data_IF_276392531395
#
_entry.id   IF_276392531395
#
_cell.length_a   1.000
_cell.length_b   1.000
_cell.length_c   1.000
_cell.angle_alpha   90.00
_cell.angle_beta   90.00
_cell.angle_gamma   90.00
#
_symmetry.space_group_name_H-M   'P 1'
#
loop_
_entity.id
_entity.type
_entity.pdbx_description
1 polymer ?
#
# COMPACT_ATOMS: atom_id res chain seq x y z
N UNK A 1 -3.50 19.32 24.91
CA UNK A 1 -2.81 18.79 24.01
C UNK A 1 -1.63 17.55 24.03
N UNK A 2 -2.24 16.70 24.34
CA UNK A 2 -1.24 15.20 24.67
C UNK A 2 -0.73 14.53 23.33
N UNK A 3 0.56 15.29 23.15
CA UNK A 3 1.16 14.73 21.82
C UNK A 3 1.72 13.28 22.58
N UNK A 4 0.94 12.43 21.63
CA UNK A 4 1.32 11.24 21.85
C UNK A 4 2.60 10.92 21.15
N UNK A 5 3.21 10.32 22.27
CA UNK A 5 5.13 10.24 22.18
C UNK A 5 5.51 9.14 21.41
N UNK A 6 4.55 7.90 21.28
CA UNK A 6 4.22 7.16 19.96
C UNK A 6 4.49 7.59 18.85
N UNK A 7 3.57 8.42 18.50
CA UNK A 7 3.92 8.92 17.00
C UNK A 7 5.01 9.75 16.33
N UNK A 8 5.58 10.31 17.87
CA UNK A 8 7.11 11.38 17.55
C UNK A 8 7.50 9.98 17.54
N UNK A 9 8.00 8.77 18.17
CA UNK A 9 9.14 7.87 17.91
C UNK A 9 9.02 7.65 16.69
N UNK A 10 7.59 6.44 16.32
CA UNK A 10 7.48 6.50 14.76
C UNK A 10 7.79 7.27 13.49
N UNK A 11 7.59 8.33 13.95
CA UNK A 11 7.96 9.66 12.79
C UNK A 11 9.65 9.29 12.85
N UNK A 12 10.26 9.44 13.72
CA UNK A 12 11.56 10.03 14.22
C UNK A 12 11.95 8.56 13.49
N UNK A 13 11.86 7.59 13.62
CA UNK A 13 12.40 5.80 13.16
C UNK A 13 12.17 5.99 11.97
N UNK A 14 10.98 6.11 11.46
CA UNK A 14 10.69 6.14 9.99
C UNK A 14 11.49 7.06 9.03
N UNK A 15 11.68 8.36 9.38
CA UNK A 15 12.37 9.39 8.45
C UNK A 15 14.31 9.05 8.91
N UNK A 16 14.25 8.44 10.23
CA UNK A 16 16.20 7.61 10.15
C UNK A 16 16.01 6.72 9.19
N UNK A 17 15.34 5.63 9.16
CA UNK A 17 14.99 4.69 8.17
C UNK A 17 15.17 5.34 6.72
N UNK A 18 13.93 6.04 6.25
CA UNK A 18 14.54 6.83 5.02
C UNK A 18 15.81 7.85 4.28
N UNK A 19 16.31 8.45 5.90
CA UNK A 19 17.59 8.59 5.77
C UNK A 19 18.64 8.24 4.95
N UNK A 20 19.09 7.06 5.66
CA UNK A 20 19.42 5.90 5.43
C UNK A 20 19.68 5.10 4.09
N UNK A 21 18.03 5.12 3.62
CA UNK A 21 18.02 4.45 2.71
C UNK A 21 18.22 5.48 0.91
N UNK A 22 17.93 6.93 1.11
CA UNK A 22 18.48 8.06 0.37
C UNK A 22 19.87 7.54 0.35
N UNK A 23 20.67 7.69 1.74
CA UNK A 23 21.93 7.45 1.66
C UNK A 23 22.71 6.86 0.94
N UNK A 24 22.08 5.17 1.08
CA UNK A 24 22.22 4.20 0.21
C UNK A 24 21.86 4.15 -1.82
N UNK A 25 20.92 4.91 -1.76
CA UNK A 25 21.09 5.29 -2.87
C UNK A 25 21.44 6.58 -3.92
N UNK A 26 21.84 7.41 -2.69
CA UNK A 26 22.87 8.55 -3.24
C UNK A 26 24.52 8.36 -3.32
N UNK A 27 24.34 7.63 -2.48
CA UNK A 27 26.03 6.84 -2.76
C UNK A 27 26.29 5.22 -2.89
N UNK A 28 25.49 4.67 -2.84
CA UNK A 28 25.59 3.37 -3.69
C UNK A 28 25.87 3.37 -5.11
N UNK A 29 24.46 4.00 -5.50
CA UNK A 29 24.64 4.01 -7.25
C UNK A 29 25.84 5.15 -7.55
N UNK A 30 26.47 5.80 -7.39
CA UNK A 30 27.63 6.44 -7.66
C UNK A 30 28.42 5.97 -7.68
N UNK A 31 29.00 4.66 -6.99
CA UNK A 31 30.07 4.00 -7.40
C UNK A 31 29.91 2.87 -8.74
N UNK A 32 29.19 3.01 -9.59
CA UNK A 32 29.13 1.99 -10.53
C UNK A 32 28.51 2.39 -11.79
N UNK A 33 28.64 3.72 -12.59
CA UNK A 33 28.18 4.40 -13.58
C UNK A 33 27.92 5.34 -13.64
N UNK A 34 28.98 5.70 -14.60
CA UNK A 34 29.00 7.44 -15.22
C UNK A 34 28.08 7.93 -16.62
N UNK A 35 27.29 7.18 -16.70
CA UNK A 35 26.21 7.42 -17.45
C UNK A 35 24.71 6.68 -17.36
N UNK A 36 24.33 6.12 -15.78
CA UNK A 36 22.99 6.05 -15.59
C UNK A 36 21.99 7.08 -15.53
N UNK A 37 20.63 7.32 -16.67
CA UNK A 37 19.92 7.88 -16.36
C UNK A 37 18.97 7.52 -14.81
N UNK A 38 19.42 8.96 -13.92
CA UNK A 38 18.61 8.91 -12.80
C UNK A 38 17.08 8.02 -13.02
N UNK A 39 17.10 6.63 -11.89
CA UNK A 39 15.96 5.93 -11.47
C UNK A 39 15.24 6.65 -10.57
N UNK A 40 13.72 6.73 -10.42
CA UNK A 40 13.58 6.96 -9.07
C UNK A 40 13.57 5.53 -8.38
N UNK A 41 13.35 6.23 -7.39
CA UNK A 41 13.38 5.28 -6.14
C UNK A 41 11.65 4.88 -5.66
N UNK A 42 11.41 3.53 -5.91
CA UNK A 42 10.45 2.86 -5.80
C UNK A 42 10.47 2.34 -4.50
N UNK A 43 9.34 2.47 -3.31
CA UNK A 43 8.87 1.93 -2.61
C UNK A 43 7.73 1.31 -2.89
N UNK A 44 7.88 -0.31 -2.31
CA UNK A 44 6.59 -0.86 -2.70
C UNK A 44 6.03 -1.06 -0.87
N UNK A 45 4.30 -0.74 -0.69
CA UNK A 45 3.77 -0.96 0.33
C UNK A 45 2.68 -2.41 -0.02
N UNK A 46 3.02 -3.55 0.70
CA UNK A 46 1.84 -4.23 0.80
C UNK A 46 1.18 -5.22 1.69
N UNK A 47 0.09 -5.63 1.74
CA UNK A 47 -0.53 -6.21 2.92
C UNK A 47 -2.10 -6.34 2.86
N UNK A 48 -2.94 -6.74 3.83
CA UNK A 48 -4.25 -7.01 4.04
C UNK A 48 -4.88 -5.96 3.50
N UNK A 49 -6.42 -5.82 3.61
CA UNK A 49 -7.05 -4.48 3.86
C UNK A 49 -7.47 -3.90 5.03
N UNK A 50 -6.75 -2.92 5.69
CA UNK A 50 -7.24 -2.70 7.38
C UNK A 50 -5.70 -2.53 7.76
N UNK A 51 -4.87 -2.93 7.02
CA UNK A 51 -3.67 -3.21 7.96
C UNK A 51 -3.16 -1.55 8.41
N UNK A 52 -3.66 -0.66 8.11
CA UNK A 52 -2.93 0.79 7.98
C UNK A 52 -1.77 1.03 7.07
N UNK A 53 -1.93 0.48 5.58
CA UNK A 53 -1.29 1.14 4.81
C UNK A 53 -1.03 2.37 4.25
N UNK A 54 -2.63 2.92 4.40
CA UNK A 54 -2.55 4.65 4.07
C UNK A 54 -1.64 5.55 5.11
N UNK A 55 -2.13 4.86 7.07
CA UNK A 55 -1.29 5.66 7.90
C UNK A 55 0.39 5.54 7.34
N UNK A 56 0.56 4.78 6.90
CA UNK A 56 2.35 4.98 6.55
C UNK A 56 2.21 5.94 5.65
N UNK A 57 1.40 5.33 4.11
CA UNK A 57 1.61 6.62 3.25
C UNK A 57 1.71 8.25 3.34
N UNK A 58 0.31 8.63 4.50
CA UNK A 58 0.51 9.51 5.19
C UNK A 58 1.92 10.25 5.80
N UNK A 59 2.42 9.38 6.37
CA UNK A 59 3.52 9.93 7.18
C UNK A 59 4.84 9.91 6.51
N UNK A 60 4.87 9.09 5.30
CA UNK A 60 6.24 8.87 4.29
C UNK A 60 5.70 10.43 3.25
N UNK A 61 4.33 11.00 3.19
CA UNK A 61 3.77 11.84 2.70
C UNK A 61 4.15 13.50 3.42
N UNK A 62 4.21 13.53 4.53
CA UNK A 62 4.41 14.27 5.91
C UNK A 62 6.18 14.71 5.41
N UNK A 63 6.72 13.39 5.38
CA UNK A 63 8.22 13.77 5.23
C UNK A 63 8.62 14.34 3.74
N UNK A 64 8.49 13.60 2.81
CA UNK A 64 8.95 14.00 1.64
C UNK A 64 7.89 14.80 0.68
N UNK A 65 7.23 15.24 0.93
CA UNK A 65 6.14 16.15 0.58
C UNK A 65 5.82 16.29 -0.94
N UNK A 66 6.62 17.19 -1.76
CA UNK A 66 5.99 17.05 -3.38
C UNK A 66 6.94 16.40 -4.13
N UNK A 67 8.10 16.16 -3.45
CA UNK A 67 8.96 14.40 -3.80
C UNK A 67 8.36 13.54 -4.21
N UNK A 68 7.28 13.25 -3.61
CA UNK A 68 6.66 11.78 -3.17
C UNK A 68 5.28 11.97 -4.26
N UNK A 69 5.32 10.64 -5.06
CA UNK A 69 4.49 10.40 -6.02
C UNK A 69 3.77 9.11 -4.90
N UNK A 70 2.21 9.30 -4.68
CA UNK A 70 1.74 7.51 -4.46
C UNK A 70 0.32 7.24 -5.25
N UNK A 71 0.88 6.07 -5.61
CA UNK A 71 0.07 5.36 -6.50
C UNK A 71 -0.46 4.11 -5.47
N UNK A 72 -1.89 4.14 -5.67
CA UNK A 72 -2.32 3.17 -5.06
C UNK A 72 -3.57 2.26 -6.11
N UNK A 73 -2.49 0.89 -5.57
CA UNK A 73 -2.67 -0.48 -6.40
C UNK A 73 -4.12 -0.85 -6.21
N UNK A 74 -5.42 -0.74 -5.46
CA UNK A 74 -6.66 -0.45 -5.06
C UNK A 74 -7.51 -0.03 -5.81
N UNK A 75 -6.98 1.14 -6.72
CA UNK A 75 -7.41 1.47 -7.76
C UNK A 75 -7.54 0.36 -9.10
N UNK A 76 -6.59 -0.28 -9.16
CA UNK A 76 -6.71 -1.42 -10.60
C UNK A 76 -7.56 -2.15 -10.75
N UNK A 77 -8.78 -2.25 -10.17
CA UNK A 77 -10.00 -2.90 -10.31
C UNK A 77 -10.20 -3.05 -11.96
N UNK A 78 -10.79 -4.22 -12.86
CA UNK A 78 -10.92 -4.62 -13.58
C UNK A 78 -12.10 -4.28 -14.40
N UNK A 79 -13.12 -4.46 -13.26
CA UNK A 79 -14.71 -4.05 -13.46
C UNK A 79 -15.46 -2.74 -12.61
N UNK A 80 -16.17 -2.14 -13.06
CA UNK A 80 -16.97 -0.91 -12.57
C UNK A 80 -17.77 -1.94 -11.35
N UNK A 81 -18.79 -1.28 -10.40
CA UNK A 81 -19.30 -2.27 -9.19
C UNK A 81 -20.75 -2.25 -10.77
N UNK A 82 -21.42 -3.07 -10.45
CA UNK A 82 -22.88 -3.54 -11.48
C UNK A 82 -22.39 -4.46 -12.74
N UNK A 83 -20.93 -4.42 -12.88
CA UNK A 83 -20.26 -5.63 -14.11
C UNK A 83 -20.88 -6.71 -13.65
N UNK A 84 -21.22 -7.87 -14.53
CA UNK A 84 -21.51 -9.14 -14.12
C UNK A 84 -20.55 -10.23 -13.64
N UNK A 85 -19.19 -9.53 -13.79
CA UNK A 85 -18.03 -9.76 -13.32
C UNK A 85 -17.88 -9.85 -12.36
N UNK A 86 -18.57 -8.54 -11.45
CA UNK A 86 -18.10 -7.53 -10.03
C UNK A 86 -17.87 -8.80 -9.00
N UNK A 87 -18.87 -9.92 -9.00
CA UNK A 87 -19.06 -10.56 -7.95
C UNK A 87 -18.68 -11.96 -7.77
N UNK A 88 -18.17 -12.17 -9.32
CA UNK A 88 -17.14 -13.97 -9.60
C UNK A 88 -15.58 -13.75 -8.56
N UNK A 89 -15.32 -12.79 -8.52
CA UNK A 89 -13.98 -12.60 -7.51
C UNK A 89 -14.33 -11.95 -6.84
N UNK A 90 -13.21 -11.97 -5.33
CA UNK A 90 -13.08 -10.53 -4.53
C UNK A 90 -12.16 -10.17 -4.54
N UNK A 91 -12.52 -8.97 -4.23
CA UNK A 91 -10.95 -8.47 -4.88
C UNK A 91 -9.45 -8.01 -4.42
N UNK A 92 -9.51 -9.27 -3.53
CA UNK A 92 -8.35 -10.25 -3.28
C UNK A 92 -7.48 -11.08 -4.28
N UNK A 93 -8.45 -11.62 -5.15
CA UNK A 93 -8.34 -12.42 -6.28
C UNK A 93 -7.17 -11.35 -7.20
N UNK A 94 -5.84 -11.65 -7.68
CA UNK A 94 -5.11 -11.38 -8.73
C UNK A 94 -6.23 -11.13 -10.48
N UNK A 95 -7.20 -11.85 -10.28
CA UNK A 95 -7.96 -11.83 -11.62
C UNK A 95 -9.05 -11.05 -11.50
N UNK A 96 -9.40 -10.28 -10.10
CA UNK A 96 -10.39 -9.12 -10.53
C UNK A 96 -9.67 -7.88 -10.50
N UNK A 97 -8.13 -7.96 -10.81
CA UNK A 97 -7.12 -6.80 -10.66
C UNK A 97 -6.19 -6.56 -11.83
N UNK A 98 -6.17 -5.45 -12.41
CA UNK A 98 -5.52 -4.82 -13.41
C UNK A 98 -3.68 -5.23 -13.32
N UNK A 99 -3.45 -6.30 -12.84
CA UNK A 99 -2.35 -6.66 -11.74
C UNK A 99 -0.72 -6.45 -13.03
N UNK A 100 -1.15 -6.99 -14.19
CA UNK A 100 -0.22 -7.06 -15.45
C UNK A 100 0.07 -5.40 -15.42
N UNK A 101 -1.04 -4.21 -16.02
CA UNK A 101 -0.84 -2.91 -16.25
C UNK A 101 -0.56 -2.31 -15.35
N UNK A 102 -0.50 -2.33 -14.09
CA UNK A 102 -0.15 -2.10 -12.98
C UNK A 102 1.61 -2.58 -12.88
N UNK A 103 1.99 -3.92 -13.15
CA UNK A 103 3.77 -3.91 -13.21
C UNK A 103 4.03 -3.02 -14.60
N UNK A 104 3.45 -2.97 -15.87
CA UNK A 104 3.86 -1.93 -17.04
C UNK A 104 3.53 -0.18 -16.41
N UNK A 105 3.08 0.07 -15.84
CA UNK A 105 3.02 1.30 -15.09
C UNK A 105 4.13 1.51 -14.23
N UNK A 106 4.67 0.36 -13.23
CA UNK A 106 5.76 0.25 -12.45
C UNK A 106 7.21 0.57 -13.05
N UNK A 107 7.81 -0.29 -14.16
CA UNK A 107 8.25 -0.28 -15.21
C UNK A 107 8.40 1.17 -15.59
N UNK A 108 7.54 1.49 -16.58
CA UNK A 108 7.43 2.88 -16.92
C UNK A 108 8.02 4.26 -15.58
N UNK A 109 7.50 4.15 -14.64
CA UNK A 109 7.71 4.90 -13.65
C UNK A 109 9.01 4.84 -13.11
N UNK A 110 9.85 3.60 -13.02
CA UNK A 110 11.15 2.98 -12.85
C UNK A 110 11.80 3.94 -13.59
N UNK A 111 11.67 3.86 -15.30
CA UNK A 111 12.34 4.49 -15.88
C UNK A 111 12.37 5.92 -16.57
N UNK A 112 11.67 6.71 -15.35
CA UNK A 112 10.43 8.49 -15.68
C UNK A 112 10.05 8.38 -16.96
N UNK A 113 9.26 7.96 -16.95
CA UNK A 113 8.19 7.50 -18.18
C UNK A 113 6.77 8.05 -17.43
N UNK A 114 6.33 9.16 -18.09
CA UNK A 114 4.75 9.57 -17.89
C UNK A 114 4.13 8.32 -18.29
N UNK A 115 3.18 8.02 -17.20
CA UNK A 115 1.58 7.01 -17.53
C UNK A 115 0.52 8.29 -17.84
N UNK A 116 -0.33 7.50 -17.99
CA UNK A 116 -2.05 7.62 -18.00
C UNK A 116 -2.45 6.28 -17.37
N UNK A 117 -3.28 6.80 -16.17
CA UNK A 117 -4.83 5.96 -15.54
C UNK A 117 -5.70 6.40 -14.93
N UNK A 118 -6.62 5.83 -15.14
CA UNK A 118 -7.82 5.55 -14.44
C UNK A 118 -8.27 4.83 -13.14
N UNK A 119 -8.22 5.60 -12.29
CA UNK A 119 -8.68 5.19 -11.09
C UNK A 119 -10.05 4.82 -10.21
N UNK A 120 -9.91 3.30 -9.93
CA UNK A 120 -11.57 3.23 -9.05
C UNK A 120 -11.48 3.77 -8.07
N UNK A 121 -12.48 4.86 -7.97
CA UNK A 121 -14.00 4.85 -6.60
C UNK A 121 -14.55 4.23 -6.29
N UNK A 122 -13.90 3.63 -4.54
CA UNK A 122 -14.68 2.56 -4.28
C UNK A 122 -16.17 3.58 -3.77
N UNK A 123 -16.47 4.94 -3.98
CA UNK A 123 -17.68 5.24 -3.08
C UNK A 123 -18.96 5.33 -4.11
N UNK A 124 -18.38 5.63 -5.42
CA UNK A 124 -19.64 5.13 -6.60
C UNK A 124 -19.25 4.00 -7.58
N UNK A 125 -18.15 3.35 -7.43
CA UNK A 125 -18.10 1.78 -7.94
C UNK A 125 -17.97 2.11 -8.98
N UNK A 126 -17.24 3.25 -10.20
CA UNK A 126 -16.83 3.50 -11.38
C UNK A 126 -15.45 3.71 -11.28
N UNK A 127 -15.00 3.55 -12.76
CA UNK A 127 -13.56 4.58 -13.10
C UNK A 127 -13.55 5.86 -13.18
N UNK A 128 -12.43 6.94 -13.09
CA UNK A 128 -12.13 7.85 -12.82
C UNK A 128 -11.59 8.27 -14.18
N UNK A 129 -11.99 9.42 -14.86
CA UNK A 129 -11.16 9.91 -15.99
C UNK A 129 -9.68 9.75 -15.91
N UNK A 130 -9.23 9.46 -17.10
CA UNK A 130 -8.14 9.42 -17.64
C UNK A 130 -6.77 10.85 -16.70
N UNK A 131 -5.81 10.33 -16.09
CA UNK A 131 -5.25 11.42 -15.24
C UNK A 131 -3.93 11.08 -15.82
N UNK A 132 -3.10 11.95 -16.25
CA UNK A 132 -1.24 12.50 -16.60
C UNK A 132 -0.80 12.11 -15.03
N UNK A 133 -0.02 10.98 -15.28
CA UNK A 133 0.64 10.75 -13.79
C UNK A 133 2.04 11.06 -14.56
N UNK A 134 3.05 12.40 -13.81
CA UNK A 134 4.24 12.25 -13.85
C UNK A 134 5.16 11.47 -12.79
N UNK A 135 6.12 10.67 -12.60
CA UNK A 135 7.21 10.76 -12.40
C UNK A 135 7.76 11.28 -11.11
N UNK A 136 8.27 11.22 -9.68
CA UNK A 136 8.69 12.09 -9.18
C UNK A 136 9.97 11.43 -8.60
N UNK A 137 11.07 11.71 -7.47
CA UNK A 137 12.11 11.27 -6.96
C UNK A 137 12.11 10.07 -6.06
N UNK A 138 10.32 10.26 -5.58
CA UNK A 138 10.01 8.81 -4.40
C UNK A 138 8.68 8.65 -5.26
N UNK A 139 8.54 7.23 -5.56
CA UNK A 139 7.62 6.72 -5.89
C UNK A 139 6.68 5.54 -4.58
N UNK A 140 5.88 6.06 -4.15
CA UNK A 140 4.90 4.37 -3.31
C UNK A 140 3.80 3.73 -4.12
N UNK A 141 4.13 2.62 -4.40
CA UNK A 141 3.09 1.75 -4.95
C UNK A 141 2.55 0.86 -3.80
N UNK A 142 1.30 1.30 -3.47
CA UNK A 142 0.26 0.69 -2.15
C UNK A 142 -0.98 0.00 -2.88
N UNK A 143 -0.85 -1.20 -2.46
CA UNK A 143 -2.29 -2.14 -2.24
C UNK A 143 -2.33 -3.09 -2.20
N UNK A 144 -3.45 -4.14 -2.42
CA UNK A 144 -2.99 -5.59 -2.24
C UNK A 144 -1.95 -6.48 -3.17
N UNK A 145 -1.56 -6.08 -4.09
CA UNK A 145 -0.93 -7.05 -4.98
C UNK A 145 0.73 -6.64 -5.38
N UNK A 146 1.29 -5.55 -4.60
CA UNK A 146 2.67 -5.05 -5.42
C UNK A 146 3.84 -5.88 -5.47
N UNK A 147 3.82 -6.93 -4.97
CA UNK A 147 4.40 -8.06 -4.92
C UNK A 147 4.46 -9.19 -5.48
N UNK A 148 2.54 -9.42 -5.91
CA UNK A 148 2.56 -10.85 -6.22
C UNK A 148 3.30 -11.17 -7.62
N UNK A 149 3.54 -10.29 -8.69
CA UNK A 149 3.96 -10.62 -9.99
C UNK A 149 5.79 -10.19 -9.68
N UNK A 150 6.36 -11.35 -10.28
CA UNK A 150 7.66 -11.18 -10.30
C UNK A 150 8.66 -9.93 -10.86
N UNK A 151 7.65 -9.12 -12.09
CA UNK A 151 7.67 -8.44 -12.66
C UNK A 151 8.11 -7.10 -11.69
N UNK A 152 6.92 -7.22 -11.04
CA UNK A 152 6.71 -6.09 -10.03
C UNK A 152 8.03 -6.00 -8.88
N UNK A 153 8.17 -6.54 -8.54
CA UNK A 153 9.71 -6.83 -7.87
C UNK A 153 10.59 -6.93 -8.12
N UNK A 154 10.90 -6.78 -9.10
CA UNK A 154 12.55 -6.80 -9.62
C UNK A 154 12.03 -4.83 -9.72
N UNK A 155 11.41 -4.33 -9.79
CA UNK A 155 11.49 -2.67 -10.12
C UNK A 155 10.98 -1.92 -9.28
N UNK A 156 11.02 -2.83 -8.06
CA UNK A 156 10.37 -1.83 -6.50
C UNK A 156 12.00 -2.02 -5.61
N UNK A 157 12.28 -1.18 -5.20
CA UNK A 157 13.78 -0.92 -4.80
C UNK A 157 13.60 -1.23 -3.18
N UNK A 158 12.97 -0.67 -2.43
CA UNK A 158 12.35 -1.28 -1.32
C UNK A 158 11.10 -1.89 -1.23
N UNK A 159 10.63 -2.89 -0.94
CA UNK A 159 9.63 -3.76 -0.20
C UNK A 159 9.12 -3.48 1.58
N UNK A 160 7.84 -2.76 1.63
CA UNK A 160 7.33 -2.86 3.12
C UNK A 160 6.20 -3.70 3.07
N UNK A 161 6.10 -4.50 3.81
CA UNK A 161 5.08 -5.50 4.28
C UNK A 161 4.46 -4.88 5.69
N UNK A 162 3.14 -4.70 5.60
CA UNK A 162 2.43 -4.36 6.86
C UNK A 162 1.58 -5.18 6.95
N UNK A 163 1.97 -6.15 8.65
CA UNK A 163 1.54 -7.30 8.97
C UNK A 163 0.93 -7.27 10.27
N UNK A 164 -0.09 -6.40 10.20
CA UNK A 164 -0.93 -6.16 11.63
C UNK A 164 -1.87 -7.81 11.98
N UNK A 165 -2.15 -7.91 13.45
CA UNK A 165 -2.64 -8.55 14.06
C UNK A 165 -4.21 -8.18 13.58
N UNK A 166 -5.08 -9.47 13.67
CA UNK A 166 -6.33 -10.06 13.01
C UNK A 166 -7.12 -9.07 13.69
N UNK A 167 -7.17 -9.02 15.36
CA UNK A 167 -8.18 -8.25 16.05
C UNK A 167 -8.04 -6.20 15.42
N UNK A 168 -6.89 -6.05 15.59
CA UNK A 168 -6.58 -4.65 15.21
C UNK A 168 -7.41 -4.54 13.69
N UNK A 169 -6.49 -5.30 12.92
CA UNK A 169 -7.11 -4.98 11.45
C UNK A 169 -8.47 -5.04 11.44
N UNK A 170 -9.46 -6.06 12.28
CA UNK A 170 -11.02 -6.04 11.95
C UNK A 170 -11.29 -4.53 12.53
N UNK A 171 -10.74 -4.29 13.76
CA UNK A 171 -11.21 -2.75 14.23
C UNK A 171 -10.95 -1.86 13.34
N UNK A 172 -10.02 -1.65 12.89
CA UNK A 172 -9.68 -0.50 11.99
C UNK A 172 -10.46 -0.56 10.38
N UNK A 173 -10.57 -1.83 9.93
CA UNK A 173 -11.34 -2.01 8.88
C UNK A 173 -13.09 -1.78 8.87
N UNK A 174 -13.44 -2.04 10.27
CA UNK A 174 -15.02 -2.09 10.69
C UNK A 174 -15.04 -0.24 11.21
N UNK A 175 -14.35 0.63 11.63
CA UNK A 175 -14.35 1.70 12.15
C UNK A 175 -14.25 2.31 10.84
N UNK A 176 -13.43 2.19 9.48
CA UNK A 176 -13.11 3.16 8.28
C UNK A 176 -14.13 2.81 7.59
N UNK A 177 -14.68 1.45 7.58
CA UNK A 177 -15.71 0.88 6.14
C UNK A 177 -17.38 1.67 6.91
N UNK A 178 -17.65 1.60 8.35
CA UNK A 178 -18.92 2.28 8.43
C UNK A 178 -18.80 4.07 8.58
N UNK A 179 -17.55 4.19 8.86
CA UNK A 179 -17.43 5.75 8.68
C UNK A 179 -17.59 6.48 7.23
N UNK A 180 -16.71 5.78 6.51
CA UNK A 180 -16.25 6.20 5.05
C UNK A 180 -16.95 5.65 4.09
N UNK A 181 -17.75 4.35 4.35
CA UNK A 181 -18.20 4.15 2.96
C UNK A 181 -20.09 3.83 3.57
N UNK A 182 -20.45 4.08 5.04
CA UNK A 182 -21.78 4.00 5.17
C UNK A 182 -21.63 2.26 5.18
N UNK A 183 -21.12 1.03 5.46
CA UNK A 183 -21.48 -0.28 5.59
C UNK A 183 -21.47 -1.00 6.56
N UNK A 184 -22.99 -1.48 6.83
CA UNK A 184 -23.16 -2.33 8.26
C UNK A 184 -21.96 -2.85 8.93
N UNK A 185 -21.86 -3.05 10.09
CA UNK A 185 -21.11 -3.87 10.95
C UNK A 185 -20.81 -4.82 10.08
N UNK A 186 -22.50 -5.70 10.13
CA UNK A 186 -22.39 -7.30 9.53
C UNK A 186 -21.77 -7.48 8.45
N UNK A 187 -22.64 -6.25 7.58
CA UNK A 187 -21.89 -6.90 6.22
C UNK A 187 -20.24 -6.60 5.96
N UNK A 188 -19.42 -6.00 6.64
CA UNK A 188 -17.90 -5.70 6.88
C UNK A 188 -17.49 -7.27 7.42
N UNK A 189 -18.50 -7.72 8.55
CA UNK A 189 -17.97 -8.64 8.86
C UNK A 189 -18.13 -10.15 7.86
N UNK A 190 -19.30 -10.39 7.26
CA UNK A 190 -19.34 -11.14 6.00
C UNK A 190 -17.93 -11.05 5.21
N UNK A 191 -17.77 -9.97 4.52
CA UNK A 191 -16.80 -9.45 3.64
C UNK A 191 -15.40 -10.00 4.09
N UNK A 192 -15.11 -9.75 5.44
CA UNK A 192 -13.58 -10.19 5.89
C UNK A 192 -13.74 -11.90 6.06
N UNK A 193 -14.79 -12.62 6.06
CA UNK A 193 -14.76 -14.01 6.50
C UNK A 193 -14.90 -14.70 4.84
N UNK A 194 -15.76 -13.97 4.07
CA UNK A 194 -15.59 -14.11 2.50
C UNK A 194 -14.62 -14.26 1.48
N UNK A 195 -13.42 -12.97 2.07
CA UNK A 195 -11.91 -12.67 1.34
C UNK A 195 -11.00 -13.86 2.38
N UNK A 196 -11.67 -14.22 3.15
CA UNK A 196 -10.21 -14.97 4.12
C UNK A 196 -9.16 -15.92 3.49
N UNK A 197 -9.69 -16.89 2.64
CA UNK A 197 -9.31 -17.86 1.85
C UNK A 197 -8.28 -17.01 0.85
N UNK A 198 -8.70 -16.06 -0.46
CA UNK A 198 -8.20 -15.36 -0.88
C UNK A 198 -6.70 -14.56 -0.11
N UNK A 199 -7.20 -13.92 0.83
CA UNK A 199 -6.19 -13.54 1.82
C UNK A 199 -5.32 -14.14 2.04
N UNK A 200 -5.52 -15.62 2.70
CA UNK A 200 -4.55 -16.41 2.92
C UNK A 200 -3.64 -16.85 1.42
N UNK A 201 -4.35 -17.21 0.15
CA UNK A 201 -3.76 -17.71 -0.99
C UNK A 201 -2.56 -16.72 -2.01
N UNK A 202 -3.46 -15.46 -1.97
CA UNK A 202 -2.97 -14.09 -3.05
C UNK A 202 -2.14 -13.21 -2.02
N UNK A 203 -2.52 -12.76 -0.91
CA UNK A 203 -1.91 -11.54 -0.01
C UNK A 203 -0.74 -11.70 1.34
N UNK A 204 -1.35 -13.12 1.76
CA UNK A 204 -0.33 -13.33 3.11
C UNK A 204 1.12 -13.90 2.34
N UNK A 205 1.51 -14.56 1.37
CA UNK A 205 2.43 -15.08 0.94
C UNK A 205 3.62 -13.59 0.25
N UNK A 206 3.05 -12.66 0.16
CA UNK A 206 3.49 -11.60 -0.18
C UNK A 206 4.67 -10.90 0.44
N UNK A 207 4.64 -11.38 2.22
CA UNK A 207 5.21 -11.41 3.14
C UNK A 207 6.65 -11.99 2.86
N UNK A 208 6.87 -12.92 2.01
CA UNK A 208 7.83 -13.41 1.97
C UNK A 208 9.32 -12.69 0.71
N UNK A 209 8.62 -11.63 0.15
CA UNK A 209 9.30 -11.16 -0.85
C UNK A 209 9.30 -9.39 -0.35
N UNK A 210 9.12 -9.45 1.59
CA UNK A 210 9.25 -7.73 1.54
C UNK A 210 10.71 -7.96 2.09
N UNK A 211 11.57 -6.16 2.39
CA UNK A 211 12.86 -6.06 2.69
C UNK A 211 12.54 -5.91 4.27
N UNK A 212 10.90 -5.27 4.52
CA UNK A 212 10.83 -5.04 5.67
C UNK A 212 9.56 -5.27 6.53
N UNK A 213 9.60 -5.84 7.53
CA UNK A 213 8.05 -5.91 7.75
C UNK A 213 7.53 -5.54 8.95
N UNK A 214 6.14 -4.67 8.77
CA UNK A 214 5.91 -3.61 10.06
C UNK A 214 4.68 -4.35 10.61
N UNK A 215 4.86 -4.76 11.47
CA UNK A 215 3.77 -5.06 12.75
C UNK A 215 3.09 -4.38 13.66
N UNK A 216 1.77 -4.19 13.57
CA UNK A 216 1.66 -3.60 14.70
C UNK A 216 0.49 -4.89 16.08
N UNK A 217 0.48 -4.37 17.08
CA UNK A 217 0.21 -5.18 18.11
C UNK A 217 -0.59 -4.08 18.75
N UNK A 218 -1.47 -4.92 19.85
CA UNK A 218 -2.24 -4.00 21.10
C UNK A 218 -1.24 -3.91 22.02
N UNK A 219 -1.61 -2.89 21.77
CA UNK A 219 -0.81 -2.41 23.33
C UNK A 219 -2.17 -2.80 24.48
N UNK A 220 -1.25 -3.92 25.44
CA UNK A 220 -1.95 -3.86 26.31
C UNK A 220 -2.40 -3.18 27.11
N UNK A 221 -4.03 -2.78 27.07
CA UNK A 221 -4.34 -1.74 27.74
C UNK A 221 -4.24 -2.24 29.47
N UNK A 222 -3.08 -1.43 30.15
CA UNK A 222 -3.46 -1.44 31.33
C UNK A 222 -4.85 -1.96 31.90
N UNK A 223 -5.22 -3.01 32.82
CA UNK A 223 -5.98 -2.95 33.62
C UNK A 223 -6.20 -1.87 34.33
N UNK A 224 -7.06 -0.46 34.40
CA UNK A 224 -7.12 0.26 34.96
C UNK A 224 -8.64 -0.28 35.95
N UNK A 225 -8.36 -0.97 37.12
CA UNK A 225 -8.92 -0.56 37.87
C UNK A 225 -8.79 -2.65 38.50
N UNK A 226 -7.61 -2.64 39.18
CA UNK A 226 -7.81 -3.67 40.47
C UNK A 226 -7.36 -2.66 41.56
N UNK A 227 -7.95 -1.99 42.09
CA UNK A 227 -8.25 -1.45 43.84
C UNK A 227 -8.45 -2.50 44.88
#
# INVERSE_FOLDING_TARGET
ENVNLSNISFTLLLSMLLAVMYAFYKYGIKSNSIYKKQSNLIIGIGGDSGVGKTTLLNSLQNVLGNKLLQIEGDGEHKWERGDDNWNKFTHLDPKANNIHKQSEAINSLKNNEIIFRSDYNHIDGKFSELKKIIPKEFIVISGLHPFYLPKQRINIDFKIYIDTEESIRRHWKIIRDTKNRGYSIQKIMEQIENRMQDAKKYIYPQKEFADMIIKYYPINTFKIGEQ
#
